data_IF_397905473573
#
_entry.id   IF_397905473573
#
_cell.length_a   1.000
_cell.length_b   1.000
_cell.length_c   1.000
_cell.angle_alpha   90.00
_cell.angle_beta   90.00
_cell.angle_gamma   90.00
#
_symmetry.space_group_name_H-M   'P 1'
#
loop_
_entity.id
_entity.type
_entity.pdbx_description
1 polymer ?
#
# COMPACT_ATOMS: atom_id res chain seq x y z
N UNK A 1 18.11 1.40 -4.76
CA UNK A 1 19.46 0.86 -3.80
C UNK A 1 19.06 -0.24 -3.73
N UNK A 2 20.37 -0.92 -4.14
CA UNK A 2 20.82 -2.61 -4.12
C UNK A 2 20.76 -2.78 -2.31
N UNK A 3 20.05 -3.80 -2.07
CA UNK A 3 19.60 -4.21 -1.07
C UNK A 3 20.76 -4.64 0.59
N UNK A 4 21.62 -4.64 -0.09
CA UNK A 4 22.85 -5.30 0.66
C UNK A 4 24.43 -5.01 0.05
N UNK A 5 25.52 -4.74 0.68
CA UNK A 5 26.88 -4.23 0.11
C UNK A 5 27.55 -5.40 -0.53
N UNK A 6 26.98 -6.61 -0.39
CA UNK A 6 27.35 -8.02 -1.52
C UNK A 6 26.52 -7.57 -2.74
N UNK A 7 27.41 -8.28 -4.10
CA UNK A 7 26.91 -8.20 -5.07
C UNK A 7 27.01 -9.95 -5.56
N UNK A 8 27.32 -10.63 -4.45
CA UNK A 8 27.75 -12.06 -4.83
C UNK A 8 25.98 -12.69 -5.12
N UNK A 9 25.83 -12.95 -6.29
CA UNK A 9 24.26 -13.56 -6.75
C UNK A 9 24.72 -15.14 -6.57
N UNK A 10 23.92 -15.67 -5.64
CA UNK A 10 24.29 -17.30 -5.21
C UNK A 10 23.21 -18.23 -5.84
N UNK A 11 21.79 -17.23 -6.61
CA UNK A 11 20.60 -18.17 -7.48
C UNK A 11 20.02 -17.09 -7.80
N UNK A 12 19.34 -17.36 -9.10
CA UNK A 12 18.85 -16.23 -9.80
C UNK A 12 17.49 -16.39 -10.17
N UNK A 13 16.47 -15.77 -10.59
CA UNK A 13 15.42 -15.76 -10.29
C UNK A 13 14.53 -16.28 -11.64
N UNK A 14 13.99 -17.38 -11.26
CA UNK A 14 13.61 -18.25 -12.29
C UNK A 14 14.11 -19.35 -12.53
N UNK A 15 15.23 -19.60 -11.38
CA UNK A 15 15.94 -20.83 -12.05
C UNK A 15 15.18 -22.14 -11.07
N UNK A 16 15.38 -23.02 -12.56
CA UNK A 16 14.47 -24.20 -12.00
C UNK A 16 15.07 -25.19 -11.08
N UNK A 17 14.65 -25.45 -10.12
CA UNK A 17 14.79 -26.92 -8.54
C UNK A 17 13.71 -27.21 -9.08
N UNK A 18 13.74 -28.15 -9.71
CA UNK A 18 13.24 -29.65 -10.07
C UNK A 18 12.24 -29.42 -10.40
N UNK A 19 11.74 -28.44 -11.16
CA UNK A 19 9.89 -28.43 -11.90
C UNK A 19 9.38 -27.10 -10.92
N UNK A 20 10.34 -26.88 -9.84
CA UNK A 20 10.07 -25.42 -9.31
C UNK A 20 10.62 -24.28 -9.70
N UNK A 21 10.01 -23.30 -9.99
CA UNK A 21 10.91 -21.88 -10.61
C UNK A 21 10.74 -21.54 -9.03
N UNK A 22 12.72 -20.66 -8.89
CA UNK A 22 12.43 -19.84 -8.24
C UNK A 22 12.10 -18.30 -8.02
N UNK A 23 11.41 -17.75 -7.24
CA UNK A 23 10.74 -16.56 -7.37
C UNK A 23 11.40 -15.37 -6.67
N UNK A 24 12.80 -15.77 -6.68
CA UNK A 24 13.47 -14.41 -5.69
C UNK A 24 14.83 -14.30 -6.78
N UNK A 25 15.67 -13.64 -6.13
CA UNK A 25 17.57 -13.72 -6.52
C UNK A 25 17.72 -13.87 -5.14
N UNK A 26 18.56 -14.86 -4.98
CA UNK A 26 19.63 -15.11 -3.90
C UNK A 26 20.77 -14.09 -3.76
N UNK A 27 20.96 -13.51 -2.64
CA UNK A 27 22.51 -12.70 -2.67
C UNK A 27 23.03 -13.14 -1.81
N UNK A 28 24.51 -13.55 -1.30
CA UNK A 28 24.99 -13.94 -0.55
C UNK A 28 25.82 -12.93 0.38
N UNK A 29 25.98 -13.31 1.62
CA UNK A 29 26.88 -12.92 2.30
C UNK A 29 28.47 -12.25 1.55
N UNK A 30 28.99 -11.12 1.73
CA UNK A 30 29.76 -10.08 1.80
C UNK A 30 30.99 -11.50 1.92
N UNK A 31 31.03 -12.23 2.93
CA UNK A 31 31.74 -13.15 3.46
C UNK A 31 31.06 -14.60 3.37
N UNK A 32 31.16 -15.58 2.43
CA UNK A 32 30.28 -16.88 2.29
C UNK A 32 30.13 -17.19 3.88
N UNK A 33 28.84 -17.77 3.96
CA UNK A 33 28.46 -18.59 5.59
C UNK A 33 28.36 -17.93 6.41
N UNK A 34 29.19 -16.13 6.46
CA UNK A 34 28.83 -15.10 7.72
C UNK A 34 27.97 -14.23 7.79
N UNK A 35 26.91 -13.86 8.48
CA UNK A 35 25.69 -13.88 9.05
C UNK A 35 25.56 -12.23 9.30
N UNK A 36 24.59 -11.67 9.21
CA UNK A 36 25.23 -9.79 10.01
C UNK A 36 25.18 -8.72 9.11
N UNK A 37 25.52 -9.58 7.64
CA UNK A 37 25.41 -8.48 6.64
C UNK A 37 24.18 -7.32 7.08
N UNK A 38 25.04 -5.88 6.77
CA UNK A 38 23.10 -4.86 6.98
C UNK A 38 22.48 -5.11 5.48
N UNK A 39 20.92 -4.97 5.89
CA UNK A 39 19.82 -5.18 4.92
C UNK A 39 19.12 -3.88 4.74
N UNK A 40 19.28 -3.16 3.93
CA UNK A 40 18.90 -1.55 3.13
C UNK A 40 17.43 -1.82 2.70
N UNK A 41 16.34 -1.20 3.07
CA UNK A 41 15.85 -0.32 2.28
C UNK A 41 15.85 -0.17 0.87
N UNK A 42 15.07 -0.57 -0.37
CA UNK A 42 15.50 -0.31 -1.59
C UNK A 42 15.21 0.99 -2.26
N UNK A 43 14.56 1.53 -1.02
CA UNK A 43 13.00 2.69 -1.46
C UNK A 43 13.08 2.82 -0.41
N UNK A 44 12.32 4.31 -0.59
CA UNK A 44 11.31 4.72 0.42
C UNK A 44 9.77 4.01 0.73
N UNK A 45 9.21 3.78 2.30
CA UNK A 45 8.05 3.03 1.79
C UNK A 45 7.64 2.50 3.62
N UNK A 46 6.52 2.30 3.20
CA UNK A 46 5.98 1.29 4.65
C UNK A 46 5.84 -0.19 4.77
N UNK A 47 6.67 -0.61 5.43
CA UNK A 47 6.82 -2.39 6.41
C UNK A 47 5.08 -2.44 6.58
N UNK A 48 4.73 -3.01 5.29
CA UNK A 48 3.46 -4.00 5.49
C UNK A 48 3.76 -5.30 6.50
N UNK A 49 4.58 -5.55 6.42
CA UNK A 49 5.01 -7.23 7.47
C UNK A 49 6.63 -7.03 7.76
N UNK A 50 6.77 -7.12 9.27
CA UNK A 50 8.51 -8.08 9.85
C UNK A 50 8.12 -8.70 10.71
N UNK A 51 8.78 -9.84 10.80
CA UNK A 51 8.00 -10.94 11.61
C UNK A 51 8.93 -11.99 10.68
N UNK A 52 8.08 -13.55 11.59
CA UNK A 52 8.19 -14.52 11.12
C UNK A 52 7.10 -14.83 9.54
N UNK A 53 7.90 -14.76 8.58
CA UNK A 53 7.33 -15.73 7.29
C UNK A 53 7.40 -16.87 6.87
N UNK A 54 6.28 -17.45 6.54
CA UNK A 54 6.30 -19.26 6.19
C UNK A 54 7.16 -19.76 5.29
N UNK A 55 8.14 -20.25 5.84
CA UNK A 55 9.39 -21.02 4.44
C UNK A 55 10.51 -20.21 4.59
N UNK A 56 10.32 -18.81 5.24
CA UNK A 56 11.41 -17.74 4.87
C UNK A 56 11.99 -17.11 6.56
N UNK A 57 11.58 -17.87 7.32
CA UNK A 57 12.41 -16.89 8.61
C UNK A 57 12.14 -16.07 8.74
N UNK A 58 12.64 -14.93 9.34
CA UNK A 58 12.54 -14.17 9.32
C UNK A 58 12.58 -13.08 8.52
N UNK A 59 11.49 -11.79 8.21
CA UNK A 59 11.33 -11.42 6.67
C UNK A 59 10.65 -10.05 6.82
N UNK A 60 10.96 -9.25 6.12
CA UNK A 60 10.48 -7.87 5.59
C UNK A 60 9.76 -7.91 4.53
N UNK A 61 8.60 -7.50 4.17
CA UNK A 61 8.06 -6.75 3.00
C UNK A 61 7.32 -5.19 3.35
N UNK A 62 7.98 -4.42 2.22
CA UNK A 62 7.80 -3.16 2.37
C UNK A 62 7.16 -2.86 0.92
N UNK A 63 5.80 -1.77 0.93
CA UNK A 63 5.30 -1.04 0.24
C UNK A 63 5.94 0.46 -0.21
N UNK A 64 6.29 0.61 -1.42
CA UNK A 64 6.73 1.46 -1.84
C UNK A 64 5.99 2.70 -2.82
N UNK A 65 4.46 2.50 -2.75
CA UNK A 65 3.48 2.65 -3.56
C UNK A 65 3.93 2.74 -5.25
N UNK A 66 2.25 2.88 -5.65
CA UNK A 66 2.58 2.38 -7.73
C UNK A 66 2.72 1.38 -7.48
N UNK A 67 1.93 0.46 -6.71
CA UNK A 67 1.75 -1.24 -7.21
C UNK A 67 3.69 -1.72 -6.66
N UNK A 68 4.87 -1.15 -6.03
CA UNK A 68 6.04 -1.92 -6.14
C UNK A 68 5.79 -1.56 -4.88
N UNK A 69 6.28 -3.38 -4.57
CA UNK A 69 6.93 -3.96 -3.03
C UNK A 69 8.17 -4.62 -3.22
N UNK A 70 8.60 -4.75 -2.01
CA UNK A 70 9.76 -5.58 -1.93
C UNK A 70 10.05 -6.03 -0.76
N UNK A 71 9.92 -7.33 -0.61
CA UNK A 71 10.42 -8.71 0.11
C UNK A 71 12.35 -8.79 0.36
N UNK A 72 12.79 -8.97 1.57
CA UNK A 72 13.53 -9.22 1.95
C UNK A 72 13.27 -10.60 3.38
N UNK A 73 13.95 -11.89 2.96
CA UNK A 73 13.84 -13.36 3.63
C UNK A 73 15.41 -13.63 3.65
N UNK A 74 14.76 -14.57 5.20
CA UNK A 74 15.96 -15.09 5.61
C UNK A 74 17.07 -13.84 6.81
N UNK A 75 16.60 -13.26 7.30
CA UNK A 75 16.99 -12.02 8.06
C UNK A 75 17.77 -12.79 9.28
N UNK A 76 18.56 -12.20 10.08
CA UNK A 76 18.98 -12.90 11.40
C UNK A 76 18.23 -12.12 12.30
N UNK A 77 18.01 -10.44 11.90
CA UNK A 77 17.77 -9.64 12.93
C UNK A 77 16.96 -8.56 11.98
N UNK A 78 15.69 -8.09 12.88
CA UNK A 78 14.78 -7.15 11.92
C UNK A 78 14.95 -5.70 13.40
N UNK A 79 15.22 -4.63 12.57
CA UNK A 79 15.64 -3.35 13.31
C UNK A 79 14.28 -2.39 12.51
N UNK A 80 13.47 -2.91 12.21
CA UNK A 80 12.11 -2.27 11.80
C UNK A 80 10.68 -2.96 12.13
N UNK A 81 9.99 -2.59 12.35
CA UNK A 81 8.26 -3.07 12.42
C UNK A 81 7.68 -2.88 11.68
N UNK A 82 6.16 -3.44 11.83
CA UNK A 82 4.92 -3.35 10.89
C UNK A 82 4.72 -2.15 11.14
N UNK A 83 4.15 -1.53 10.20
CA UNK A 83 2.97 0.38 10.04
C UNK A 83 4.59 0.82 10.01
N UNK A 84 6.38 0.87 10.37
CA UNK A 84 7.31 1.60 10.21
C UNK A 84 7.44 2.10 8.95
N UNK A 85 7.43 3.72 8.82
CA UNK A 85 8.06 4.13 7.58
C UNK A 85 9.41 4.21 7.46
N UNK A 86 10.18 3.61 6.02
CA UNK A 86 11.74 3.82 6.36
C UNK A 86 12.39 4.46 4.90
N UNK A 87 13.10 4.83 5.09
CA UNK A 87 13.95 5.55 3.91
C UNK A 87 15.09 4.45 3.12
N UNK A 88 15.06 4.93 1.57
CA UNK A 88 15.71 4.42 0.80
C UNK A 88 17.43 4.63 1.47
N UNK A 89 18.05 3.34 1.15
CA UNK A 89 19.17 3.21 2.24
C UNK A 89 19.44 2.88 3.79
N UNK A 90 18.59 3.25 4.64
CA UNK A 90 17.79 2.86 5.61
C UNK A 90 18.30 0.99 5.90
N UNK A 91 18.92 0.66 6.74
CA UNK A 91 19.19 -0.37 7.40
C UNK A 91 17.52 -0.94 8.32
N UNK A 92 17.31 -2.57 7.78
CA UNK A 92 16.04 -2.38 8.36
C UNK A 92 16.22 -3.56 9.20
N UNK A 93 17.74 -4.17 9.05
CA UNK A 93 17.88 -5.46 9.68
C UNK A 93 19.40 -6.02 9.11
N UNK A 94 19.48 -7.54 9.41
CA UNK A 94 20.43 -8.09 8.77
C UNK A 94 20.35 -9.60 8.55
N UNK A 95 21.68 -9.53 7.61
CA UNK A 95 21.33 -10.89 6.65
C UNK A 95 21.56 -12.56 8.02
N UNK A 96 21.15 -13.36 7.52
CA UNK A 96 21.42 -14.39 7.82
C UNK A 96 20.66 -15.53 7.16
N UNK A 97 20.53 -17.01 8.01
CA UNK A 97 19.71 -17.66 6.86
C UNK A 97 18.81 -18.34 7.86
N UNK A 98 17.83 -19.16 7.15
CA UNK A 98 16.55 -19.50 8.08
C UNK A 98 17.01 -21.13 8.71
N UNK A 99 16.68 -20.89 9.78
CA UNK A 99 17.35 -21.49 11.02
C UNK A 99 19.07 -21.44 11.16
N UNK A 100 19.36 -20.84 10.64
CA UNK A 100 21.02 -20.66 11.22
C UNK A 100 21.02 -19.83 12.22
N UNK A 101 21.89 -21.02 13.43
CA UNK A 101 22.32 -19.78 14.92
C UNK A 101 23.82 -20.63 15.00
N UNK A 102 24.21 -19.70 15.72
CA UNK A 102 25.10 -19.59 16.21
C UNK A 102 26.28 -20.07 15.76
N UNK A 103 26.23 -20.25 13.97
CA UNK A 103 27.48 -20.15 12.97
C UNK A 103 26.90 -21.87 11.93
N UNK A 104 25.76 -22.27 12.56
CA UNK A 104 25.40 -23.76 12.26
C UNK A 104 24.21 -23.50 11.56
N UNK A 105 24.18 -23.93 10.14
CA UNK A 105 23.08 -24.43 9.49
C UNK A 105 22.17 -25.42 9.73
N UNK A 106 21.00 -25.94 10.26
CA UNK A 106 20.64 -26.98 11.04
C UNK A 106 19.75 -27.80 9.81
N UNK A 107 19.43 -28.61 10.04
CA UNK A 107 18.59 -29.65 9.09
C UNK A 107 17.67 -28.84 8.09
N UNK A 108 17.29 -28.56 7.23
CA UNK A 108 16.04 -28.00 6.40
C UNK A 108 16.45 -26.35 6.25
N UNK A 109 17.14 -26.32 6.98
CA UNK A 109 17.85 -24.24 7.28
C UNK A 109 18.16 -24.11 5.32
N UNK A 110 18.33 -22.75 5.46
CA UNK A 110 18.66 -21.93 4.39
C UNK A 110 20.08 -21.37 4.51
N UNK A 111 21.01 -21.40 3.43
CA UNK A 111 22.49 -20.82 3.71
C UNK A 111 22.51 -19.66 4.20
N UNK A 112 23.42 -19.08 4.86
CA UNK A 112 23.56 -17.21 4.96
C UNK A 112 23.33 -16.69 3.46
N UNK A 113 22.04 -15.90 3.29
CA UNK A 113 21.97 -15.30 2.09
C UNK A 113 20.64 -14.67 2.00
N UNK A 114 20.78 -13.55 1.16
CA UNK A 114 19.27 -12.56 1.25
C UNK A 114 18.26 -13.24 -0.06
N UNK A 115 17.69 -13.47 0.45
CA UNK A 115 16.46 -14.02 -0.37
C UNK A 115 15.68 -12.46 -1.19
N UNK A 116 15.43 -11.92 -2.13
CA UNK A 116 15.21 -10.66 -2.26
C UNK A 116 14.31 -10.73 -3.39
N UNK A 117 13.34 -10.03 -3.45
CA UNK A 117 12.31 -9.84 -4.42
C UNK A 117 11.88 -8.30 -4.87
N UNK A 118 11.50 -8.09 -6.20
CA UNK A 118 10.77 -6.92 -6.08
C UNK A 118 9.03 -7.55 -6.93
N UNK A 119 8.90 -6.69 -6.18
CA UNK A 119 6.89 -7.05 -6.90
C UNK A 119 6.41 -5.40 -7.43
N UNK A 120 5.98 -5.86 -8.57
CA UNK A 120 4.98 -4.93 -9.50
C UNK A 120 3.82 -5.41 -10.03
N UNK A 121 2.69 -4.66 -9.54
CA UNK A 121 1.28 -4.78 -9.69
C UNK A 121 1.08 -6.67 -9.23
N UNK A 122 1.88 -6.61 -7.90
CA UNK A 122 1.22 -7.82 -7.73
C UNK A 122 2.08 -9.51 -7.60
N UNK A 123 2.82 -8.82 -9.15
CA UNK A 123 3.27 -10.30 -10.02
C UNK A 123 4.89 -9.88 -9.16
N UNK A 124 5.33 -11.47 -8.52
CA UNK A 124 6.62 -11.50 -8.55
C UNK A 124 7.64 -10.66 -9.80
N UNK A 125 8.80 -10.51 -10.14
CA UNK A 125 9.36 -10.23 -10.61
C UNK A 125 11.09 -10.02 -10.30
N UNK A 126 12.12 -10.23 -11.67
CA UNK A 126 13.32 -10.44 -11.34
C UNK A 126 14.10 -9.09 -11.23
N UNK A 127 14.81 -8.80 -9.92
CA UNK A 127 15.20 -7.51 -9.13
C UNK A 127 16.43 -7.29 -9.85
N UNK A 128 16.83 -8.06 -11.00
CA UNK A 128 18.30 -8.04 -11.48
C UNK A 128 18.01 -7.15 -12.78
N UNK A 129 16.30 -7.42 -13.51
CA UNK A 129 16.06 -5.79 -13.94
C UNK A 129 16.34 -4.39 -13.35
N UNK A 130 16.33 -4.45 -12.11
CA UNK A 130 16.13 -3.17 -11.94
C UNK A 130 17.70 -3.06 -11.34
N UNK A 131 18.85 -3.65 -10.92
CA UNK A 131 19.68 -3.34 -10.60
C UNK A 131 20.80 -4.13 -11.34
N UNK A 132 22.09 -3.33 -11.22
CA UNK A 132 23.13 -4.11 -12.30
C UNK A 132 24.35 -3.90 -11.26
N UNK A 133 25.25 -4.63 -10.91
CA UNK A 133 26.48 -4.22 -9.96
C UNK A 133 26.22 -3.80 -8.58
N UNK A 134 25.26 -3.91 -7.93
CA UNK A 134 24.71 -2.99 -6.67
C UNK A 134 24.72 -1.70 -7.20
N UNK A 135 24.18 -1.45 -8.15
CA UNK A 135 23.46 -0.16 -8.45
C UNK A 135 22.08 -0.04 -9.66
N UNK A 136 21.53 0.98 -8.89
CA UNK A 136 19.80 0.70 -10.06
C UNK A 136 20.44 1.52 -11.29
N UNK A 137 19.42 0.73 -12.35
CA UNK A 137 19.97 0.69 -13.67
C UNK A 137 19.19 1.67 -14.14
N UNK A 138 19.77 2.92 -14.96
CA UNK A 138 19.01 4.17 -16.09
C UNK A 138 17.90 3.78 -16.61
N UNK A 139 16.72 4.29 -16.36
CA UNK A 139 15.44 3.95 -16.80
C UNK A 139 14.42 2.92 -15.92
N UNK A 140 14.80 2.10 -14.76
CA UNK A 140 14.53 1.95 -13.71
C UNK A 140 13.01 2.40 -13.01
N UNK A 141 11.85 2.21 -13.11
CA UNK A 141 10.87 3.16 -12.32
C UNK A 141 11.51 3.97 -10.99
N UNK A 142 11.56 4.87 -10.98
CA UNK A 142 11.79 5.41 -9.72
C UNK A 142 11.21 4.92 -8.77
N UNK A 143 11.47 3.49 -7.61
CA UNK A 143 10.63 3.51 -7.00
C UNK A 143 10.19 4.34 -5.58
N UNK A 144 9.44 4.73 -5.45
CA UNK A 144 8.81 6.57 -5.13
C UNK A 144 10.10 6.75 -3.89
N UNK A 145 10.01 7.97 -3.83
CA UNK A 145 11.01 8.68 -2.72
C UNK A 145 9.60 9.21 -2.28
N UNK A 146 8.60 8.40 -1.25
CA UNK A 146 7.37 8.56 -0.72
C UNK A 146 6.73 7.24 0.03
N UNK A 147 6.27 8.06 1.36
CA UNK A 147 5.04 7.11 1.82
C UNK A 147 4.29 6.81 0.29
N UNK A 148 3.49 5.70 0.49
CA UNK A 148 2.65 5.67 -0.75
C UNK A 148 1.85 6.71 -1.35
N UNK A 149 2.63 7.22 -2.53
CA UNK A 149 2.13 8.46 -2.58
C UNK A 149 0.74 8.71 -2.47
N UNK A 150 0.12 9.63 -1.52
CA UNK A 150 -0.74 10.52 -1.07
C UNK A 150 -2.16 10.17 -2.62
N UNK A 151 -1.59 10.92 -3.36
CA UNK A 151 -2.17 10.85 -4.64
C UNK A 151 -2.36 10.07 -5.41
N UNK A 152 -1.49 8.28 -5.42
CA UNK A 152 -1.94 7.29 -5.73
C UNK A 152 -3.20 6.61 -5.00
N UNK A 153 -2.83 6.89 -3.54
CA UNK A 153 -4.22 6.41 -2.80
C UNK A 153 -5.15 7.15 -2.98
N UNK A 154 -5.49 8.22 -3.11
CA UNK A 154 -6.36 9.28 -3.73
C UNK A 154 -6.89 8.57 -5.00
N UNK A 155 -6.12 8.43 -5.93
CA UNK A 155 -6.55 7.90 -7.20
C UNK A 155 -7.12 6.81 -7.39
N UNK A 156 -6.86 5.77 -6.22
CA UNK A 156 -7.11 4.40 -6.23
C UNK A 156 -8.66 4.66 -5.48
N UNK A 157 -9.00 5.04 -4.15
CA UNK A 157 -10.12 5.76 -3.97
C UNK A 157 -11.39 5.93 -4.63
N UNK A 158 -10.95 6.69 -5.32
CA UNK A 158 -12.01 7.72 -6.62
C UNK A 158 -12.00 6.36 -7.61
N UNK A 159 -10.91 5.38 -8.37
CA UNK A 159 -11.14 4.41 -9.24
C UNK A 159 -12.03 3.43 -8.77
N UNK A 160 -11.40 3.05 -7.28
CA UNK A 160 -12.73 1.94 -6.77
C UNK A 160 -14.11 2.65 -6.42
N UNK A 161 -14.16 3.90 -5.89
CA UNK A 161 -15.74 4.28 -6.24
C UNK A 161 -16.44 4.03 -7.43
N UNK A 162 -15.57 4.49 -8.34
CA UNK A 162 -16.25 4.55 -9.90
C UNK A 162 -16.37 3.23 -10.30
N UNK A 163 -16.33 2.07 -9.78
CA UNK A 163 -16.87 0.98 -10.16
C UNK A 163 -18.10 0.67 -10.05
N UNK A 164 -18.84 1.47 -9.07
CA UNK A 164 -20.26 1.25 -8.69
C UNK A 164 -21.13 2.36 -9.11
N UNK A 165 -20.28 3.42 -9.96
CA UNK A 165 -21.33 4.17 -10.85
C UNK A 165 -22.41 3.78 -11.58
N UNK A 166 -23.61 4.14 -11.73
CA UNK A 166 -25.13 3.92 -12.31
C UNK A 166 -26.13 3.35 -11.08
N UNK A 167 -27.06 3.88 -11.98
CA UNK A 167 -28.61 3.79 -11.78
C UNK A 167 -28.69 2.03 -11.06
N UNK A 168 -28.90 1.67 -10.33
CA UNK A 168 -29.57 0.46 -9.85
C UNK A 168 -28.29 -0.75 -9.10
N UNK A 169 -26.85 -0.26 -9.73
CA UNK A 169 -25.80 -0.92 -8.73
C UNK A 169 -25.80 -1.10 -7.50
N UNK A 170 -26.08 0.25 -6.78
CA UNK A 170 -26.17 -0.09 -5.51
C UNK A 170 -27.16 0.92 -5.15
N UNK A 171 -28.34 0.25 -4.21
CA UNK A 171 -29.35 0.95 -3.47
C UNK A 171 -29.00 1.60 -2.52
N UNK A 172 -29.36 3.21 -2.65
CA UNK A 172 -29.93 3.25 -0.85
C UNK A 172 -30.41 2.85 0.07
N UNK A 173 -30.25 2.43 0.97
CA UNK A 173 -30.22 1.57 2.63
C UNK A 173 -29.36 2.40 3.85
N UNK A 174 -30.00 3.09 4.28
CA UNK A 174 -29.86 3.21 5.93
C UNK A 174 -29.21 2.66 6.37
N UNK A 175 -28.12 2.55 6.77
CA UNK A 175 -27.67 1.63 7.67
C UNK A 175 -26.43 0.39 7.45
N UNK A 176 -26.70 0.43 5.57
CA UNK A 176 -26.06 -0.29 5.30
C UNK A 176 -24.62 0.22 4.73
N UNK A 177 -23.60 -1.21 4.08
CA UNK A 177 -22.68 -0.72 4.53
C UNK A 177 -21.52 -1.96 3.45
N UNK A 178 -22.64 -2.46 2.29
CA UNK A 178 -22.06 -3.28 1.34
C UNK A 178 -22.14 -3.18 -0.04
N UNK A 179 -21.62 -2.35 -0.48
CA UNK A 179 -21.63 -1.79 -1.98
C UNK A 179 -21.55 -2.62 -3.04
N UNK A 180 -20.81 -3.74 -2.40
CA UNK A 180 -20.46 -5.02 -3.79
C UNK A 180 -21.70 -6.15 -3.71
N UNK A 181 -22.47 -5.67 -2.34
CA UNK A 181 -23.84 -6.81 -2.34
C UNK A 181 -25.14 -5.76 -2.87
N UNK A 182 -24.82 -4.37 -3.70
CA UNK A 182 -25.78 -3.73 -4.09
C UNK A 182 -26.80 -2.67 -2.95
N UNK A 183 -25.80 -2.43 -1.53
CA UNK A 183 -26.51 -1.54 -0.95
C UNK A 183 -25.69 -0.89 -0.11
N UNK A 184 -25.88 0.33 0.09
CA UNK A 184 -25.02 0.99 0.82
C UNK A 184 -26.18 2.79 1.33
N UNK A 185 -25.42 3.13 2.78
CA UNK A 185 -25.66 4.52 2.45
C UNK A 185 -24.59 5.21 2.28
N UNK A 186 -24.79 6.53 2.47
CA UNK A 186 -23.24 7.79 2.16
C UNK A 186 -22.20 7.08 3.42
N UNK A 187 -22.31 6.93 4.36
CA UNK A 187 -21.23 6.54 5.20
C UNK A 187 -20.66 5.36 5.42
N UNK A 188 -21.57 4.42 4.94
CA UNK A 188 -21.45 2.72 4.40
C UNK A 188 -20.79 2.83 3.31
N UNK A 189 -20.85 3.72 2.75
CA UNK A 189 -20.17 3.59 0.73
C UNK A 189 -18.98 3.94 1.08
N UNK A 190 -18.40 5.51 1.88
CA UNK A 190 -17.29 5.93 2.18
C UNK A 190 -16.54 4.88 2.79
N UNK A 191 -17.18 4.94 4.18
CA UNK A 191 -16.15 3.48 5.01
C UNK A 191 -15.82 2.12 4.81
N UNK A 192 -16.57 2.05 3.47
CA UNK A 192 -16.07 0.77 2.78
C UNK A 192 -15.42 1.01 1.42
N UNK A 193 -15.27 2.04 0.58
CA UNK A 193 -13.74 2.24 0.10
C UNK A 193 -12.42 2.79 0.86
N UNK A 194 -12.72 3.62 1.79
CA UNK A 194 -11.29 3.89 2.93
C UNK A 194 -10.81 2.53 3.36
N UNK A 195 -11.59 1.74 3.90
CA UNK A 195 -11.41 0.18 4.22
C UNK A 195 -10.46 -0.30 3.48
N UNK A 196 -10.84 -0.40 2.18
CA UNK A 196 -10.49 -1.53 1.31
C UNK A 196 -9.21 -1.20 0.30
N UNK A 197 -8.72 0.14 0.55
CA UNK A 197 -8.17 1.01 -0.41
C UNK A 197 -7.03 1.41 0.40
N UNK A 198 -7.43 1.77 1.51
CA UNK A 198 -6.03 2.76 2.29
C UNK A 198 -6.08 1.71 3.74
N UNK A 199 -6.89 1.30 4.41
CA UNK A 199 -6.68 0.36 5.32
C UNK A 199 -7.52 1.41 6.44
N UNK A 200 -7.94 2.22 6.35
CA UNK A 200 -8.71 3.47 7.30
C UNK A 200 -9.85 3.28 8.16
N UNK A 201 -9.57 3.60 9.13
CA UNK A 201 -11.22 3.47 9.93
C UNK A 201 -11.81 4.83 9.89
N UNK A 202 -12.26 5.45 9.16
CA UNK A 202 -13.01 6.69 8.98
C UNK A 202 -14.02 6.82 9.84
N UNK A 203 -14.80 5.84 10.89
CA UNK A 203 -15.96 6.58 11.47
C UNK A 203 -17.30 5.27 10.44
N UNK A 204 -17.85 4.45 11.80
CA UNK A 204 -18.75 3.84 10.74
C UNK A 204 -20.52 4.61 10.29
N UNK A 205 -20.65 5.81 10.85
CA UNK A 205 -21.69 6.87 9.97
C UNK A 205 -21.45 8.29 10.51
N UNK A 206 -21.95 9.54 9.19
CA UNK A 206 -21.41 10.72 8.51
C UNK A 206 -20.75 11.34 10.44
N UNK A 207 -21.53 11.45 11.14
CA UNK A 207 -20.86 12.86 12.52
C UNK A 207 -19.52 11.41 13.17
N UNK A 208 -19.37 10.42 12.57
CA UNK A 208 -17.69 9.87 13.44
C UNK A 208 -16.76 10.34 12.07
N UNK A 209 -17.49 9.71 10.75
CA UNK A 209 -16.50 10.54 9.38
C UNK A 209 -16.18 12.10 9.72
N UNK A 210 -16.99 13.26 10.03
CA UNK A 210 -16.49 14.24 9.68
C UNK A 210 -15.58 14.62 10.93
N UNK A 211 -15.15 13.48 12.04
CA UNK A 211 -13.65 13.84 13.15
C UNK A 211 -12.94 13.42 12.45
N UNK A 212 -12.79 12.48 11.56
CA UNK A 212 -11.77 12.20 11.14
C UNK A 212 -10.56 12.63 10.26
N UNK A 213 -9.38 12.78 10.48
CA UNK A 213 -8.19 13.51 9.66
C UNK A 213 -8.81 15.16 10.04
N UNK A 214 -7.90 15.33 9.19
CA UNK A 214 -7.76 17.27 9.38
C UNK A 214 -8.27 18.17 8.28
N UNK A 215 -9.04 19.36 9.04
CA UNK A 215 -9.99 20.18 8.51
C UNK A 215 -9.36 20.76 7.00
N UNK A 216 -9.85 21.29 6.42
CA UNK A 216 -9.41 21.33 4.49
C UNK A 216 -10.09 22.73 4.19
N UNK A 217 -9.80 23.48 3.81
CA UNK A 217 -10.02 24.87 2.75
C UNK A 217 -10.72 23.51 1.84
N UNK A 218 -11.87 23.86 1.13
CA UNK A 218 -12.66 23.67 0.16
C UNK A 218 -11.35 24.10 -1.45
N UNK A 219 -10.95 25.21 -1.31
CA UNK A 219 -9.81 25.48 -2.23
C UNK A 219 -8.46 24.45 -2.32
N UNK A 220 -8.20 23.81 -1.33
CA UNK A 220 -7.10 22.89 -0.93
C UNK A 220 -7.66 21.79 -1.42
N UNK A 221 -8.38 21.50 -1.37
CA UNK A 221 -9.34 20.44 -1.65
C UNK A 221 -8.73 18.78 -2.77
N UNK A 222 -8.13 17.75 -2.29
CA UNK A 222 -7.87 17.16 -3.55
C UNK A 222 -8.64 16.18 -4.02
N UNK A 223 -8.46 15.42 -5.09
CA UNK A 223 -9.09 13.63 -5.00
C UNK A 223 -8.74 12.68 -3.85
N UNK A 224 -10.04 11.87 -3.41
CA UNK A 224 -10.38 11.42 -2.48
C UNK A 224 -10.29 12.01 -1.20
N UNK A 225 -10.27 13.28 -0.82
CA UNK A 225 -10.88 13.94 0.60
C UNK A 225 -12.59 13.73 0.55
N UNK A 226 -13.14 14.00 1.84
CA UNK A 226 -14.60 13.79 2.37
C UNK A 226 -14.53 15.00 2.12
N UNK A 227 -15.55 15.39 1.90
CA UNK A 227 -16.82 16.40 1.88
C UNK A 227 -18.02 15.83 2.41
N UNK A 228 -18.52 16.96 3.49
CA UNK A 228 -19.86 16.97 4.42
C UNK A 228 -20.37 17.83 4.03
N UNK A 229 -21.92 17.74 4.17
CA UNK A 229 -22.97 18.30 3.62
C UNK A 229 -23.87 18.41 4.83
N UNK A 230 -24.49 19.53 5.29
CA UNK A 230 -25.49 19.31 6.24
C UNK A 230 -27.42 19.60 5.60
N UNK A 231 -28.22 19.29 6.09
CA UNK A 231 -29.58 19.46 5.87
C UNK A 231 -29.85 18.78 4.27
N UNK A 232 -29.63 17.06 4.46
CA UNK A 232 -29.49 16.08 5.55
C UNK A 232 -27.89 15.63 5.67
N UNK A 233 -27.47 15.58 7.08
CA UNK A 233 -26.01 15.12 7.30
C UNK A 233 -26.04 13.78 5.85
N UNK A 234 -24.50 14.41 5.24
CA UNK A 234 -24.12 13.70 4.10
C UNK A 234 -22.99 13.73 3.76
N UNK A 235 -22.37 12.91 3.29
CA UNK A 235 -20.68 12.34 3.01
C UNK A 235 -20.58 12.17 1.78
N UNK A 236 -19.60 12.61 0.48
CA UNK A 236 -19.22 12.32 -0.48
C UNK A 236 -17.64 12.23 -0.22
N UNK A 237 -17.33 11.67 -1.57
CA UNK A 237 -15.31 12.03 -1.97
C UNK A 237 -15.63 12.78 -3.05
N UNK A 238 -14.54 13.43 -3.25
CA UNK A 238 -13.97 14.25 -3.83
C UNK A 238 -13.50 13.30 -5.10
N UNK A 239 -14.29 13.81 -6.43
CA UNK A 239 -13.69 13.02 -7.46
C UNK A 239 -13.18 14.21 -8.39
N UNK A 240 -13.33 15.57 -8.80
CA UNK A 240 -12.71 16.33 -9.87
C UNK A 240 -12.10 17.75 -8.85
N UNK A 241 -11.60 17.96 -8.38
CA UNK A 241 -11.53 19.70 -7.52
C UNK A 241 -11.37 20.24 -8.31
N UNK A 242 -11.41 19.89 -9.51
CA UNK A 242 -11.07 21.29 -10.68
C UNK A 242 -11.97 21.32 -11.37
N UNK A 243 -13.37 20.62 -11.06
CA UNK A 243 -14.56 20.68 -11.94
C UNK A 243 -15.34 20.86 -10.53
N UNK A 244 -15.11 21.03 -9.31
CA UNK A 244 -15.98 20.55 -8.15
C UNK A 244 -16.58 19.79 -7.82
N UNK A 245 -16.35 18.42 -8.47
CA UNK A 245 -16.96 17.10 -8.15
C UNK A 245 -17.09 16.19 -7.35
N UNK A 246 -17.80 15.67 -7.21
CA UNK A 246 -17.85 14.71 -5.90
C UNK A 246 -18.37 13.36 -6.34
N UNK A 247 -18.38 12.12 -5.83
CA UNK A 247 -18.48 11.08 -5.93
C UNK A 247 -19.20 10.39 -4.98
N UNK A 248 -20.49 10.00 -4.43
CA UNK A 248 -21.12 9.35 -3.67
C UNK A 248 -22.53 9.03 -3.80
N UNK A 249 -23.18 8.24 -2.74
CA UNK A 249 -24.56 7.90 -2.86
C UNK A 249 -25.45 8.53 -2.26
N UNK A 250 -26.64 9.34 -2.37
CA UNK A 250 -27.15 9.81 -1.36
C UNK A 250 -28.58 9.64 -1.74
N UNK A 251 -28.92 8.78 -2.73
CA UNK A 251 -31.01 8.95 -3.11
C UNK A 251 -30.72 7.33 -3.89
N UNK A 252 -31.91 6.86 -4.10
CA UNK A 252 -32.51 5.81 -4.84
C UNK A 252 -31.53 5.86 -6.14
N UNK A 253 -31.31 6.87 -6.82
CA UNK A 253 -30.49 6.90 -8.58
C UNK A 253 -28.74 6.00 -8.20
N UNK A 254 -28.71 5.76 -7.02
CA UNK A 254 -27.06 4.90 -6.79
C UNK A 254 -26.09 5.85 -7.15
N UNK A 255 -24.95 5.16 -6.81
CA UNK A 255 -23.55 6.16 -7.04
C UNK A 255 -24.00 6.89 -8.37
N UNK A 256 -23.73 8.16 -7.54
CA UNK A 256 -23.32 9.28 -8.99
C UNK A 256 -22.17 10.09 -8.75
N UNK A 257 -21.89 10.96 -9.64
CA UNK A 257 -20.97 12.05 -9.64
C UNK A 257 -22.10 13.56 -10.11
N UNK A 258 -21.90 14.54 -8.65
CA UNK A 258 -22.12 15.34 -8.99
C UNK A 258 -21.59 16.78 -8.56
N UNK A 259 -22.08 18.02 -8.69
CA UNK A 259 -21.05 18.80 -8.32
C UNK A 259 -21.31 19.03 -7.36
N UNK A 260 -20.48 20.08 -6.61
CA UNK A 260 -20.36 20.16 -5.41
C UNK A 260 -21.28 21.14 -4.38
N UNK A 261 -22.38 21.59 -5.55
CA UNK A 261 -22.98 22.20 -5.57
C UNK A 261 -24.61 21.66 -5.81
N UNK A 262 -24.33 20.59 -4.95
CA UNK A 262 -25.60 19.47 -4.83
C UNK A 262 -26.70 19.92 -3.99
N UNK A 263 -26.14 20.71 -3.26
CA UNK A 263 -26.66 21.73 -2.54
C UNK A 263 -28.00 23.10 -3.20
N UNK A 264 -28.39 22.46 -4.50
CA UNK A 264 -29.89 23.22 -4.84
C UNK A 264 -30.93 23.68 -4.01
N UNK A 265 -31.01 22.55 -2.91
CA UNK A 265 -32.52 22.70 -1.91
C UNK A 265 -32.08 23.35 -0.69
N UNK A 266 -30.79 23.91 -0.14
CA UNK A 266 -30.73 24.61 1.23
C UNK A 266 -30.00 23.93 2.19
N UNK A 267 -29.31 22.98 1.20
CA UNK A 267 -27.94 22.27 1.86
C UNK A 267 -26.71 22.61 1.58
N UNK A 268 -26.18 22.80 2.78
CA UNK A 268 -24.51 23.47 2.77
C UNK A 268 -23.62 22.78 3.32
N UNK A 269 -22.31 22.92 2.61
CA UNK A 269 -21.06 22.18 3.09
C UNK A 269 -20.77 22.89 4.57
N UNK A 270 -20.49 21.73 5.33
CA UNK A 270 -20.02 22.02 6.64
C UNK A 270 -18.11 22.03 6.74
N UNK A 271 -18.00 21.08 5.80
CA UNK A 271 -16.36 20.44 6.30
C UNK A 271 -15.90 19.83 4.87
N UNK A 272 -14.87 20.16 4.81
CA UNK A 272 -13.79 19.21 3.58
C UNK A 272 -12.24 18.29 4.60
N UNK A 273 -12.47 16.75 4.33
CA UNK A 273 -11.49 16.38 5.50
C UNK A 273 -10.35 15.60 4.83
N UNK A 274 -9.13 16.07 4.92
CA UNK A 274 -8.49 15.21 4.61
C UNK A 274 -7.95 14.14 5.48
N UNK A 275 -7.92 12.77 5.17
CA UNK A 275 -7.96 12.05 5.76
C UNK A 275 -6.69 10.56 5.17
N UNK A 276 -6.08 11.11 4.31
CA UNK A 276 -4.93 10.54 3.79
C UNK A 276 -3.37 11.05 4.25
N UNK A 277 -3.47 12.25 4.44
CA UNK A 277 -2.20 13.02 4.51
C UNK A 277 -1.42 13.07 6.32
#
# INVERSE_FOLDING_TARGET
MWPTKSTRITDYFDTNRGGKLHGAVDVGAIQAGVAGDPIFAMADGMVTKAGTVTRGGLGIYIDHGQSIKSRYLHMSELSVQTGQMVKKGQVIGKMGGSDFKDGVLIPNGYAVHLDFVVYINDQATDPLKFFKDGQAIAGTPAAGSGKPNTSDKRKAIVDEASKYLGQGKVRYVSGAREPQNGKADCSGFTDYIYKKIAGINIGSWTGEQIKSGKTINISQAQVGDLIFIENPGHVAIVYDPAKRQMIHIGDDKGVQITDYDYAARGQRMVAVKNVLD
#
